data_IF_482581363080
#
_entry.id   IF_482581363080
#
_cell.length_a   1.000
_cell.length_b   1.000
_cell.length_c   1.000
_cell.angle_alpha   90.00
_cell.angle_beta   90.00
_cell.angle_gamma   90.00
#
_symmetry.space_group_name_H-M   'P 1'
#
loop_
_entity.id
_entity.type
_entity.pdbx_description
1 polymer ?
#
# COMPACT_ATOMS: atom_id res chain seq x y z
N UNK A 1 -20.73 33.52 4.09
CA UNK A 1 -19.32 33.18 3.80
C UNK A 1 -19.29 32.09 3.71
N UNK A 2 -19.97 31.70 2.52
CA UNK A 2 -19.85 29.65 2.57
C UNK A 2 -18.49 29.56 1.33
N UNK A 3 -17.44 29.47 1.64
CA UNK A 3 -16.16 29.12 1.21
C UNK A 3 -15.42 27.56 1.65
N UNK A 4 -16.58 27.08 1.43
CA UNK A 4 -16.21 25.59 1.36
C UNK A 4 -15.60 25.12 -0.49
N UNK A 5 -14.56 25.31 -0.69
CA UNK A 5 -14.07 25.46 -2.10
C UNK A 5 -13.77 24.34 -1.94
N UNK A 6 -14.33 23.55 -3.87
CA UNK A 6 -14.68 22.11 -3.68
C UNK A 6 -12.63 22.36 -3.85
N UNK A 7 -12.76 20.97 -3.17
CA UNK A 7 -10.70 20.72 -2.84
C UNK A 7 -10.46 20.20 -4.42
N UNK A 8 -9.29 21.50 -4.85
CA UNK A 8 -9.14 20.98 -6.31
C UNK A 8 -8.22 19.66 -6.21
N UNK A 9 -9.25 18.53 -6.93
CA UNK A 9 -8.76 17.60 -7.21
C UNK A 9 -7.33 17.84 -8.08
N UNK A 10 -6.18 16.98 -7.85
CA UNK A 10 -5.00 17.32 -7.60
C UNK A 10 -4.84 16.77 -9.74
N UNK A 11 -4.34 17.59 -10.53
CA UNK A 11 -4.97 17.45 -12.03
C UNK A 11 -3.39 16.35 -12.18
N UNK A 12 -3.42 15.25 -12.91
CA UNK A 12 -2.33 14.33 -12.88
C UNK A 12 -2.24 14.77 -14.75
N UNK A 13 -0.85 14.87 -14.63
CA UNK A 13 -0.54 15.43 -16.23
C UNK A 13 0.05 14.27 -16.69
N UNK A 14 0.29 14.66 -18.35
CA UNK A 14 1.57 13.39 -18.78
C UNK A 14 2.52 13.22 -18.29
N UNK A 15 3.24 12.21 -18.10
CA UNK A 15 4.53 11.63 -18.16
C UNK A 15 5.25 12.69 -18.86
N UNK A 16 6.79 13.60 -18.55
CA UNK A 16 7.89 14.04 -18.72
C UNK A 16 8.67 12.58 -19.21
N UNK A 17 10.23 12.62 -20.23
CA UNK A 17 10.48 11.76 -20.32
C UNK A 17 11.17 10.90 -19.25
N UNK A 18 11.79 11.41 -18.37
CA UNK A 18 12.36 10.82 -17.02
C UNK A 18 10.97 10.56 -16.42
N UNK A 19 9.72 11.19 -16.04
CA UNK A 19 8.88 10.50 -15.64
C UNK A 19 8.55 8.85 -16.00
N UNK A 20 8.41 9.18 -17.20
CA UNK A 20 7.85 7.73 -18.10
C UNK A 20 8.36 6.72 -17.59
N UNK A 21 10.04 6.77 -17.76
CA UNK A 21 11.21 6.07 -17.52
C UNK A 21 11.39 5.71 -16.38
N UNK A 22 10.86 6.59 -14.77
CA UNK A 22 10.50 6.49 -13.76
C UNK A 22 9.68 5.04 -13.68
N UNK A 23 8.62 5.23 -14.41
CA UNK A 23 7.17 4.98 -13.92
C UNK A 23 7.29 3.30 -14.21
N UNK A 24 8.18 3.07 -15.73
CA UNK A 24 8.29 2.27 -17.18
C UNK A 24 9.18 1.44 -15.83
N UNK A 25 10.23 1.73 -15.43
CA UNK A 25 11.45 0.63 -14.93
C UNK A 25 10.60 0.28 -13.44
N UNK A 26 9.84 1.00 -12.81
CA UNK A 26 8.99 -0.03 -11.69
C UNK A 26 8.09 -1.01 -11.82
N UNK A 27 8.36 -1.27 -13.20
CA UNK A 27 6.38 -2.12 -13.47
C UNK A 27 6.89 -3.64 -13.26
N UNK A 28 8.23 -3.87 -13.62
CA UNK A 28 8.30 -5.72 -13.16
C UNK A 28 8.82 -5.65 -11.54
N UNK A 29 9.26 -4.75 -10.99
CA UNK A 29 9.01 -5.05 -9.54
C UNK A 29 7.55 -4.66 -8.60
N UNK A 30 6.64 -3.73 -9.54
CA UNK A 30 5.72 -3.54 -8.89
C UNK A 30 4.48 -4.83 -9.68
N UNK A 31 4.86 -5.80 -10.15
CA UNK A 31 4.09 -6.81 -11.09
C UNK A 31 4.88 -7.90 -10.19
N UNK A 32 5.72 -7.96 -9.92
CA UNK A 32 6.29 -9.04 -8.84
C UNK A 32 5.29 -8.78 -7.13
N UNK A 33 4.84 -7.96 -6.96
CA UNK A 33 4.43 -7.44 -5.56
C UNK A 33 2.88 -8.04 -6.26
N UNK A 34 2.16 -7.27 -7.08
CA UNK A 34 0.62 -7.13 -7.62
C UNK A 34 0.28 -8.89 -8.39
N UNK A 35 1.26 -9.51 -8.79
CA UNK A 35 0.96 -10.98 -9.61
C UNK A 35 2.03 -12.35 -8.77
N UNK A 36 2.00 -11.69 -7.91
CA UNK A 36 2.68 -12.64 -6.52
C UNK A 36 1.69 -14.01 -6.13
N UNK A 37 2.49 -15.13 -6.59
CA UNK A 37 2.12 -16.73 -5.92
C UNK A 37 0.62 -16.34 -5.35
N UNK A 38 0.98 -15.91 -4.40
CA UNK A 38 0.35 -15.60 -2.60
C UNK A 38 -1.28 -15.17 -3.45
N UNK A 39 -1.09 -14.43 -3.57
CA UNK A 39 -2.60 -13.23 -4.66
C UNK A 39 -2.99 -14.15 -5.31
N UNK A 40 -2.27 -14.66 -6.34
CA UNK A 40 -2.69 -15.44 -7.23
C UNK A 40 -3.83 -16.67 -6.63
N UNK A 41 -2.81 -17.43 -6.18
CA UNK A 41 -3.79 -18.41 -4.90
C UNK A 41 -5.37 -18.14 -4.51
N UNK A 42 -4.94 -16.84 -3.09
CA UNK A 42 -5.96 -16.03 -2.56
C UNK A 42 -6.74 -16.00 -3.73
N UNK A 43 -6.72 -15.71 -4.84
CA UNK A 43 -7.74 -14.96 -5.54
C UNK A 43 -8.71 -16.53 -6.48
N UNK A 44 -7.96 -17.53 -6.53
CA UNK A 44 -7.95 -18.59 -7.03
C UNK A 44 -8.87 -19.59 -6.28
N UNK A 45 -8.95 -19.54 -4.88
CA UNK A 45 -8.91 -20.67 -3.56
C UNK A 45 -8.26 -21.79 -3.68
N UNK A 46 -6.80 -21.28 -3.91
CA UNK A 46 -6.22 -22.52 -3.31
C UNK A 46 -4.77 -22.39 -2.71
N UNK A 47 -4.93 -20.96 -2.17
CA UNK A 47 -4.21 -20.68 -0.92
C UNK A 47 -4.85 -21.62 0.41
N UNK A 48 -3.68 -22.18 1.21
CA UNK A 48 -4.26 -22.65 1.98
C UNK A 48 -4.77 -22.26 3.70
N UNK A 49 -5.57 -22.51 4.12
CA UNK A 49 -6.27 -21.44 5.00
C UNK A 49 -5.40 -21.02 6.32
N UNK A 50 -3.70 -21.67 6.61
CA UNK A 50 -2.73 -21.37 7.54
C UNK A 50 -2.69 -20.52 6.84
N UNK A 51 -1.83 -20.36 5.22
CA UNK A 51 -1.30 -19.11 4.48
C UNK A 51 -1.86 -18.24 4.90
N UNK A 52 -3.00 -18.35 4.33
CA UNK A 52 -4.03 -16.87 4.02
C UNK A 52 -4.28 -16.00 5.52
N UNK A 53 -4.43 -17.41 6.97
CA UNK A 53 -4.32 -16.24 7.97
C UNK A 53 -3.17 -15.38 8.22
N UNK A 54 -2.25 -16.49 7.82
CA UNK A 54 -0.68 -16.19 8.19
C UNK A 54 -0.03 -14.73 7.54
N UNK A 55 -1.12 -14.33 6.53
CA UNK A 55 -0.77 -13.35 5.49
C UNK A 55 -1.55 -11.93 5.85
N UNK A 56 -2.79 -12.30 6.04
CA UNK A 56 -3.94 -11.17 7.15
C UNK A 56 -2.64 -10.86 8.34
N UNK A 57 -2.78 -12.11 9.42
CA UNK A 57 -1.91 -11.75 10.36
C UNK A 57 -0.53 -10.57 10.66
N UNK A 58 0.15 -11.05 9.93
CA UNK A 58 1.69 -10.42 9.80
C UNK A 58 1.54 -9.21 8.98
N UNK A 59 1.03 -9.01 7.99
CA UNK A 59 0.59 -7.70 7.41
C UNK A 59 -0.24 -6.75 7.56
N UNK A 60 -0.67 -7.07 8.82
CA UNK A 60 -1.40 -5.98 10.01
C UNK A 60 -0.74 -4.99 10.20
N UNK A 61 0.90 -5.04 10.43
CA UNK A 61 1.95 -3.64 11.13
C UNK A 61 1.31 -2.90 10.05
N UNK A 62 1.86 -3.52 8.42
CA UNK A 62 1.48 -2.75 7.62
C UNK A 62 0.69 -1.91 7.59
N UNK A 63 -0.70 -2.28 7.54
CA UNK A 63 -2.54 -1.39 7.49
C UNK A 63 -2.37 -1.16 8.12
N UNK A 64 -1.89 -1.28 9.72
CA UNK A 64 -1.70 -0.29 10.82
C UNK A 64 -1.34 0.87 10.86
N UNK A 65 0.38 1.00 10.88
CA UNK A 65 1.36 1.95 10.55
C UNK A 65 0.93 2.79 8.98
N UNK A 66 0.23 2.49 8.40
CA UNK A 66 0.24 3.14 6.97
C UNK A 66 -0.23 4.55 7.03
N UNK A 67 -1.56 4.79 7.92
CA UNK A 67 -1.49 6.92 8.25
C UNK A 67 -0.15 7.15 8.72
N UNK A 68 0.58 6.65 9.96
CA UNK A 68 2.06 6.99 10.50
C UNK A 68 2.82 7.12 9.38
N UNK A 69 3.40 6.31 8.37
CA UNK A 69 3.84 6.86 7.40
C UNK A 69 3.67 7.95 6.98
N UNK A 70 2.35 8.41 6.39
CA UNK A 70 2.16 9.44 5.72
C UNK A 70 2.27 10.69 6.60
N UNK A 71 1.98 10.76 8.15
CA UNK A 71 2.09 11.60 8.44
C UNK A 71 2.97 12.05 8.51
N UNK A 72 4.78 11.15 8.70
CA UNK A 72 5.76 11.17 8.73
C UNK A 72 6.22 12.26 7.53
N UNK A 73 6.10 11.95 6.22
CA UNK A 73 5.88 12.15 5.15
C UNK A 73 5.29 14.14 5.48
N UNK A 74 3.74 13.96 5.89
CA UNK A 74 3.21 15.44 6.45
C UNK A 74 4.21 16.02 6.92
N UNK A 75 4.84 15.98 7.94
CA UNK A 75 5.77 16.48 8.71
C UNK A 75 7.36 17.05 8.19
N UNK A 76 7.37 17.05 6.66
CA UNK A 76 8.50 17.61 5.81
C UNK A 76 7.57 18.57 4.92
N UNK A 77 6.41 18.74 4.96
CA UNK A 77 5.99 19.30 3.87
C UNK A 77 5.85 20.72 4.42
N UNK A 78 6.52 21.74 4.67
CA UNK A 78 6.29 22.73 5.17
C UNK A 78 7.42 23.79 4.44
N UNK A 79 8.06 23.62 3.43
CA UNK A 79 8.60 24.35 2.94
C UNK A 79 7.65 25.02 1.39
N UNK A 80 6.73 25.90 1.47
CA UNK A 80 5.89 26.47 1.14
C UNK A 80 6.24 27.64 -0.44
N UNK A 81 7.35 27.91 0.06
CA UNK A 81 8.78 28.52 -1.56
C UNK A 81 8.64 27.09 -2.91
N UNK A 82 8.94 25.72 -2.42
CA UNK A 82 9.56 24.76 -3.27
C UNK A 82 7.93 24.21 -3.90
N UNK A 83 8.41 23.90 -5.13
CA UNK A 83 7.42 23.26 -6.08
C UNK A 83 6.82 22.00 -5.27
N UNK A 84 5.14 21.96 -5.86
CA UNK A 84 4.80 20.72 -5.23
C UNK A 84 4.46 20.41 -3.90
N UNK A 85 5.09 21.41 -2.66
CA UNK A 85 5.08 20.88 -1.07
C UNK A 85 3.51 21.33 -0.54
N UNK A 86 2.82 22.09 -1.02
CA UNK A 86 1.46 22.81 -0.87
C UNK A 86 0.56 21.54 -1.13
N UNK A 87 0.09 21.12 -2.78
CA UNK A 87 -0.41 20.42 -3.24
C UNK A 87 -0.41 18.93 -2.81
N UNK A 88 1.60 18.63 -2.21
CA UNK A 88 1.65 17.22 -1.19
C UNK A 88 1.16 17.36 0.18
N UNK A 89 1.08 18.44 1.19
CA UNK A 89 0.36 18.36 2.30
C UNK A 89 -0.84 18.84 1.97
N UNK A 90 -1.53 19.00 1.24
CA UNK A 90 -2.89 18.67 1.51
C UNK A 90 -3.49 17.62 0.93
N UNK A 91 -2.64 16.97 0.34
CA UNK A 91 -3.49 15.53 -0.38
C UNK A 91 -2.77 14.68 0.78
N UNK A 92 -1.52 14.66 1.54
CA UNK A 92 -1.46 13.69 2.32
C UNK A 92 -2.23 14.35 3.79
N UNK A 93 -3.18 15.16 4.13
CA UNK A 93 -3.86 15.47 4.80
C UNK A 93 -5.59 14.91 4.57
N UNK A 94 -5.85 15.16 3.63
CA UNK A 94 -6.78 14.18 2.72
C UNK A 94 -6.44 12.97 2.75
N UNK A 95 -5.81 12.19 2.52
CA UNK A 95 -5.33 10.66 1.79
C UNK A 95 -5.79 10.01 4.04
N UNK A 96 -4.74 10.89 4.66
CA UNK A 96 -4.99 10.58 6.28
C UNK A 96 -5.97 10.48 6.32
N UNK A 97 -7.24 11.39 6.13
CA UNK A 97 -8.23 10.86 6.65
C UNK A 97 -8.98 9.95 5.53
N UNK A 98 -8.65 9.66 4.75
CA UNK A 98 -9.33 8.74 3.63
C UNK A 98 -8.91 7.09 4.80
N UNK A 99 -7.80 6.97 4.85
CA UNK A 99 -7.42 6.00 6.16
C UNK A 99 -8.19 5.79 7.15
N UNK A 100 -8.92 6.56 7.90
CA UNK A 100 -9.88 6.42 8.90
C UNK A 100 -10.12 5.07 9.30
N UNK A 101 -11.30 4.49 8.29
CA UNK A 101 -11.82 3.29 8.41
C UNK A 101 -11.04 1.72 7.85
N UNK A 102 -10.00 2.05 7.33
CA UNK A 102 -9.03 1.04 6.88
C UNK A 102 -8.89 0.04 7.79
N UNK A 103 -8.46 0.14 8.80
CA UNK A 103 -7.69 -0.47 9.87
C UNK A 103 -8.90 -1.11 10.59
N UNK A 104 -10.18 -0.66 10.64
CA UNK A 104 -11.39 -1.66 11.33
C UNK A 104 -12.00 -2.04 10.25
N UNK A 105 -11.94 -2.24 9.07
CA UNK A 105 -12.01 -3.19 7.83
C UNK A 105 -10.96 -4.27 7.75
N UNK A 106 -10.02 -3.99 7.61
CA UNK A 106 -8.55 -5.13 7.77
C UNK A 106 -8.95 -6.37 8.96
N UNK A 107 -9.59 -5.66 10.24
CA UNK A 107 -9.78 -6.25 11.27
C UNK A 107 -11.14 -7.36 10.99
N UNK A 108 -12.07 -6.63 10.35
CA UNK A 108 -12.97 -7.29 9.66
C UNK A 108 -12.85 -8.75 9.02
N UNK A 109 -11.89 -8.24 7.91
CA UNK A 109 -11.76 -9.09 6.94
C UNK A 109 -10.59 -10.50 8.07
N UNK A 110 -9.51 -10.10 8.77
CA UNK A 110 -9.02 -10.95 9.50
C UNK A 110 -9.95 -11.61 10.57
N UNK A 111 -11.28 -11.32 11.14
CA UNK A 111 -12.21 -11.48 11.82
C UNK A 111 -12.60 -12.85 10.87
N UNK A 112 -13.30 -12.09 9.80
CA UNK A 112 -14.04 -13.31 8.54
C UNK A 112 -12.96 -14.67 8.21
N UNK A 113 -12.29 -14.83 8.53
CA UNK A 113 -11.06 -15.91 8.55
C UNK A 113 -10.12 -16.42 9.67
N UNK A 114 -10.69 -15.59 11.42
CA UNK A 114 -11.12 -16.52 12.59
C UNK A 114 -10.04 -16.09 13.53
N UNK A 115 -8.91 -15.17 12.75
CA UNK A 115 -7.91 -14.04 13.66
C UNK A 115 -8.93 -13.28 14.62
N UNK A 116 -8.59 -13.14 16.00
CA UNK A 116 -9.03 -12.57 16.64
C UNK A 116 -7.99 -10.83 16.88
N UNK A 117 -8.69 -10.14 17.42
CA UNK A 117 -7.97 -8.78 17.66
C UNK A 117 -6.97 -8.70 18.36
N UNK A 118 -6.84 -9.75 19.23
CA UNK A 118 -5.84 -9.60 20.34
C UNK A 118 -4.94 -10.54 19.57
N UNK A 119 -4.96 -11.38 18.90
CA UNK A 119 -3.63 -11.98 17.93
C UNK A 119 -3.16 -10.50 17.40
N UNK A 120 -3.76 -9.83 16.58
CA UNK A 120 -3.69 -8.61 15.42
C UNK A 120 -2.82 -7.87 16.26
N UNK A 121 -3.13 -7.68 17.22
CA UNK A 121 -2.39 -6.59 18.17
C UNK A 121 -1.47 -7.09 19.45
N UNK A 122 -0.89 -8.73 18.84
CA UNK A 122 0.37 -9.10 19.42
C UNK A 122 1.08 -9.48 18.78
N UNK A 123 0.64 -9.36 17.43
CA UNK A 123 1.73 -9.71 15.89
C UNK A 123 2.56 -9.53 16.05
N UNK A 124 4.21 -10.37 15.52
CA UNK A 124 5.30 -9.89 15.47
C UNK A 124 5.62 -10.59 14.61
N UNK A 125 5.47 -9.80 12.95
CA UNK A 125 6.05 -10.88 11.91
C UNK A 125 7.38 -11.16 12.01
N UNK A 126 7.48 -12.24 11.22
CA UNK A 126 8.95 -12.88 11.20
C UNK A 126 9.80 -11.70 10.36
N UNK A 127 11.05 -11.77 10.65
CA UNK A 127 11.93 -10.74 10.38
C UNK A 127 12.17 -9.95 8.59
N UNK A 128 11.77 -10.84 7.72
CA UNK A 128 11.22 -10.89 5.99
C UNK A 128 10.59 -10.11 5.61
N UNK A 129 9.21 -10.71 6.98
CA UNK A 129 7.62 -9.97 6.95
C UNK A 129 7.69 -8.26 7.37
N UNK A 130 8.65 -8.28 8.42
CA UNK A 130 8.59 -6.95 9.00
C UNK A 130 9.93 -5.89 8.62
N UNK A 131 10.38 -6.44 7.70
CA UNK A 131 11.42 -5.46 6.70
C UNK A 131 10.90 -4.13 6.29
N UNK A 132 9.66 -4.87 5.29
CA UNK A 132 9.01 -3.48 4.76
C UNK A 132 8.42 -2.19 5.99
N UNK A 133 8.28 -2.95 7.02
CA UNK A 133 8.15 -1.81 8.04
C UNK A 133 9.31 -0.72 8.73
N UNK A 134 10.22 -1.86 8.59
CA UNK A 134 11.26 -1.03 9.10
C UNK A 134 12.00 -0.10 8.02
N UNK A 135 11.74 -0.20 7.13
CA UNK A 135 12.48 0.58 5.64
C UNK A 135 10.91 1.53 5.62
N UNK A 136 10.09 1.34 5.79
CA UNK A 136 8.87 2.74 5.83
C UNK A 136 9.10 3.65 6.61
N UNK A 137 9.45 3.08 8.09
CA UNK A 137 9.50 4.26 9.17
C UNK A 137 10.90 4.91 8.68
N UNK A 138 11.95 3.97 8.76
CA UNK A 138 13.15 4.54 7.78
C UNK A 138 13.11 6.07 7.24
N UNK A 139 12.66 5.48 5.78
CA UNK A 139 12.72 6.24 4.83
C UNK A 139 11.48 7.38 5.47
N UNK A 140 10.68 7.25 5.91
CA UNK A 140 9.60 8.66 5.91
C UNK A 140 10.11 9.17 7.52
N UNK A 141 11.07 8.74 7.89
CA UNK A 141 11.59 9.35 9.13
C UNK A 141 12.83 10.33 8.18
N UNK A 142 14.06 9.12 7.61
CA UNK A 142 15.05 10.11 7.13
C UNK A 142 15.31 10.73 6.08
N UNK A 143 14.30 10.07 5.15
CA UNK A 143 14.29 10.75 3.80
C UNK A 143 13.55 11.91 3.59
N UNK A 144 13.48 12.20 2.12
CA UNK A 144 13.19 13.81 1.66
C UNK A 144 11.43 13.14 1.60
N UNK A 145 10.81 14.86 1.02
CA UNK A 145 9.53 14.43 0.67
C UNK A 145 9.07 13.62 0.09
N UNK A 146 9.86 13.44 -1.30
CA UNK A 146 9.77 13.22 -2.79
C UNK A 146 9.76 11.37 -1.94
N UNK A 147 11.08 10.81 -1.51
CA UNK A 147 11.08 9.47 -1.25
C UNK A 147 10.17 9.05 -0.22
N UNK A 148 9.70 9.92 0.53
CA UNK A 148 8.52 9.42 1.67
C UNK A 148 7.08 9.26 0.45
N UNK A 149 6.73 9.71 -0.11
CA UNK A 149 5.61 9.43 -1.32
C UNK A 149 6.05 8.61 -2.08
N UNK A 150 7.28 7.76 -2.74
CA UNK A 150 7.86 7.43 -3.54
C UNK A 150 7.79 5.82 -3.22
N UNK A 151 8.18 5.92 -1.14
CA UNK A 151 8.44 4.53 -0.66
C UNK A 151 6.75 3.63 -0.23
N UNK A 152 6.29 5.12 0.13
CA UNK A 152 4.78 4.95 0.57
C UNK A 152 3.51 4.81 -0.02
N UNK A 153 3.11 5.83 -0.71
CA UNK A 153 1.81 5.84 -1.30
C UNK A 153 2.13 5.37 -3.07
N UNK A 154 3.36 5.71 -3.60
CA UNK A 154 3.62 5.08 -4.72
C UNK A 154 3.66 3.27 -4.66
N UNK A 155 5.15 3.06 -3.78
CA UNK A 155 5.13 1.72 -4.12
C UNK A 155 3.89 0.73 -3.53
N UNK A 156 3.41 1.12 -2.55
CA UNK A 156 2.68 0.17 -1.41
C UNK A 156 1.28 0.30 -2.07
N UNK A 157 0.87 1.05 -2.77
CA UNK A 157 -0.92 1.86 -2.72
C UNK A 157 -0.90 1.00 -4.49
N UNK A 158 -0.22 1.35 -5.13
CA UNK A 158 -0.08 1.30 -6.72
C UNK A 158 -0.11 -0.36 -6.67
N UNK A 159 0.81 -1.69 -5.96
CA UNK A 159 0.95 -2.76 -5.93
C UNK A 159 -0.75 -2.99 -5.40
N UNK A 160 -1.19 -2.70 -4.34
CA UNK A 160 -2.15 -3.22 -3.88
C UNK A 160 -3.38 -2.70 -3.95
N UNK A 161 -3.74 -1.66 -5.40
CA UNK A 161 -4.75 -1.80 -5.90
C UNK A 161 -4.80 -2.76 -6.69
N UNK A 162 -3.26 -3.23 -8.05
CA UNK A 162 -3.61 -4.17 -9.00
C UNK A 162 -3.77 -5.47 -7.83
N UNK A 163 -3.53 -6.12 -6.80
CA UNK A 163 -3.64 -7.36 -6.16
C UNK A 163 -4.95 -7.32 -5.60
N UNK A 164 -5.86 -6.77 -5.11
CA UNK A 164 -6.39 -6.35 -4.38
C UNK A 164 -8.11 -6.57 -5.27
N UNK A 165 -7.88 -5.81 -6.20
CA UNK A 165 -8.63 -6.29 -7.63
C UNK A 165 -9.21 -8.05 -7.48
N UNK A 166 -7.94 -8.38 -7.67
CA UNK A 166 -8.19 -10.32 -8.15
C UNK A 166 -8.57 -10.97 -7.20
N UNK A 167 -8.32 -10.69 -6.05
CA UNK A 167 -8.56 -11.33 -4.26
C UNK A 167 -10.10 -11.12 -4.29
N UNK A 168 -10.31 -9.60 -4.79
CA UNK A 168 -11.88 -9.38 -4.30
C UNK A 168 -12.46 -10.26 -4.91
N UNK A 169 -12.29 -10.37 -6.50
CA UNK A 169 -13.27 -11.00 -7.88
C UNK A 169 -13.40 -12.72 -7.10
N UNK A 170 -12.14 -12.85 -6.45
CA UNK A 170 -12.30 -15.01 -5.80
C UNK A 170 -12.13 -14.72 -4.61
N UNK A 171 -12.39 -13.91 -4.18
CA UNK A 171 -12.74 -14.28 -2.45
C UNK A 171 -13.39 -15.08 -1.85
N UNK A 172 -14.97 -15.22 -2.74
CA UNK A 172 -16.06 -16.17 -2.96
C UNK A 172 -16.10 -17.17 -2.65
N UNK A 173 -14.33 -18.31 -3.06
CA UNK A 173 -13.73 -19.61 -3.23
C UNK A 173 -13.81 -20.33 -1.91
N UNK A 174 -13.78 -19.23 -0.79
CA UNK A 174 -13.24 -19.75 0.33
C UNK A 174 -14.96 -19.39 1.51
N UNK A 175 -16.34 -19.62 0.88
CA UNK A 175 -17.46 -19.24 1.95
C UNK A 175 -18.07 -20.46 2.12
N UNK A 176 -17.31 -21.58 1.53
CA UNK A 176 -18.14 -23.20 2.27
C UNK A 176 -16.92 -23.71 3.16
N UNK A 177 -16.03 -23.28 3.39
CA UNK A 177 -15.17 -23.62 4.18
C UNK A 177 -15.76 -23.29 5.52
N UNK A 178 -15.63 -24.40 6.67
CA UNK A 178 -16.78 -24.45 7.86
C UNK A 178 -16.06 -23.02 8.87
N UNK A 179 -14.69 -23.11 8.62
CA UNK A 179 -14.03 -22.11 9.91
C UNK A 179 -14.04 -20.56 8.68
N UNK A 180 -14.92 -20.31 8.02
CA UNK A 180 -14.56 -19.06 7.58
C UNK A 180 -15.92 -18.67 7.08
N UNK A 181 -16.38 -16.89 7.75
CA UNK A 181 -17.25 -16.33 7.81
C UNK A 181 -16.98 -14.79 6.73
N UNK A 182 -17.25 -15.11 5.67
CA UNK A 182 -17.45 -13.78 4.39
C UNK A 182 -18.57 -13.17 4.35
N UNK A 183 -18.69 -11.97 4.66
CA UNK A 183 -20.04 -11.09 4.81
C UNK A 183 -19.55 -10.06 4.20
N UNK A 184 -20.62 -8.74 4.36
CA UNK A 184 -20.35 -7.55 3.31
C UNK A 184 -18.95 -6.55 4.47
N UNK A 185 -19.27 -7.04 5.83
CA UNK A 185 -18.04 -6.16 6.66
C UNK A 185 -16.90 -7.20 6.46
N UNK A 186 -16.56 -8.27 6.29
CA UNK A 186 -15.31 -8.68 5.97
C UNK A 186 -14.45 -9.06 4.64
N UNK A 187 -15.40 -8.23 3.79
CA UNK A 187 -14.77 -7.71 2.46
C UNK A 187 -14.79 -6.09 2.35
N UNK A 188 -15.02 -5.41 3.15
CA UNK A 188 -15.07 -3.96 3.23
C UNK A 188 -13.86 -3.46 2.57
N UNK A 189 -12.55 -3.96 2.98
CA UNK A 189 -11.61 -3.23 2.77
C UNK A 189 -10.90 -3.56 1.34
N UNK A 190 -11.23 -4.71 1.53
CA UNK A 190 -10.64 -5.51 -0.09
C UNK A 190 -12.09 -4.86 -1.20
N UNK A 191 -13.34 -4.41 -0.82
CA UNK A 191 -13.90 -3.53 -2.06
C UNK A 191 -13.21 -2.18 -2.13
N UNK A 192 -12.81 -1.42 -1.11
CA UNK A 192 -12.13 -0.04 -1.23
C UNK A 192 -10.85 -0.01 -1.69
N UNK A 193 -10.06 -1.24 -1.79
CA UNK A 193 -8.84 -1.13 -2.72
C UNK A 193 -8.88 -1.72 -3.78
N UNK A 194 -10.01 -2.39 -3.84
CA UNK A 194 -9.75 -3.12 -5.63
C UNK A 194 -10.83 -2.47 -6.23
N UNK A 195 -11.01 -1.01 -6.18
CA UNK A 195 -11.80 0.00 -6.63
C UNK A 195 -11.27 0.05 -8.32
N UNK A 196 -11.90 0.49 -8.84
CA UNK A 196 -10.93 0.39 -10.40
C UNK A 196 -10.63 1.89 -10.96
N UNK A 197 -10.99 2.87 -10.24
CA UNK A 197 -10.52 4.37 -10.77
C UNK A 197 -9.95 4.20 -9.52
N UNK A 198 -8.90 3.79 -8.69
CA UNK A 198 -7.84 4.04 -7.71
C UNK A 198 -6.57 5.03 -8.20
N UNK A 199 -6.71 6.42 -7.78
CA UNK A 199 -6.10 7.17 -8.78
C UNK A 199 -5.31 7.59 -7.52
N UNK A 200 -5.00 7.28 -6.39
CA UNK A 200 -4.04 7.52 -5.55
C UNK A 200 -2.21 7.36 -5.92
N UNK A 201 -2.47 5.67 -6.78
CA UNK A 201 -0.97 5.87 -7.45
C UNK A 201 -0.11 7.12 -8.65
N UNK A 202 -1.20 7.10 -8.99
CA UNK A 202 -0.95 8.14 -10.38
C UNK A 202 -0.99 10.02 -9.74
N UNK A 203 -2.04 10.02 -8.29
CA UNK A 203 -1.68 11.41 -7.49
C UNK A 203 -0.02 11.15 -7.15
N UNK A 204 0.24 10.20 -6.50
CA UNK A 204 1.40 10.51 -5.58
C UNK A 204 2.53 10.29 -6.81
N UNK A 205 2.51 9.93 -7.85
CA UNK A 205 3.48 9.84 -8.98
C UNK A 205 3.13 11.19 -9.58
N UNK A 206 2.04 12.21 -9.76
CA UNK A 206 2.19 13.70 -10.07
C UNK A 206 2.81 14.31 -9.19
N UNK A 207 2.49 13.80 -7.48
CA UNK A 207 3.70 14.33 -6.29
C UNK A 207 4.85 14.71 -6.76
N UNK A 208 4.90 13.12 -7.03
CA UNK A 208 6.81 13.12 -7.05
C UNK A 208 7.26 13.84 -8.17
N UNK A 209 6.60 13.97 -9.42
CA UNK A 209 7.22 15.00 -10.70
C UNK A 209 7.28 16.33 -9.95
N UNK A 210 5.87 17.10 -9.40
CA UNK A 210 5.80 18.53 -8.81
C UNK A 210 7.22 18.27 -8.02
N UNK A 211 7.33 17.50 -6.85
CA UNK A 211 8.89 17.74 -5.97
C UNK A 211 10.27 17.53 -6.60
N UNK A 212 10.41 16.72 -7.51
CA UNK A 212 11.49 16.32 -8.47
C UNK A 212 11.91 17.48 -9.77
N UNK A 213 11.52 18.38 -9.74
CA UNK A 213 11.10 19.02 -11.21
C UNK A 213 12.94 19.49 -11.27
N UNK A 214 13.34 19.21 -12.15
CA UNK A 214 14.43 19.72 -12.27
C UNK A 214 15.63 19.79 -11.12
N UNK A 215 15.56 18.21 -10.93
CA UNK A 215 16.37 17.62 -9.22
C UNK A 215 16.81 16.21 -10.14
N UNK A 216 17.05 16.01 -10.57
CA UNK A 216 17.57 14.70 -10.85
C UNK A 216 18.30 13.53 -9.78
N UNK A 217 18.87 14.19 -9.22
CA UNK A 217 19.45 13.42 -7.86
C UNK A 217 18.52 12.96 -7.26
N UNK A 218 17.00 13.84 -6.89
CA UNK A 218 16.18 13.85 -5.78
C UNK A 218 15.04 12.74 -6.75
N UNK A 219 14.77 12.88 -7.97
CA UNK A 219 14.53 12.20 -9.44
C UNK A 219 15.10 10.39 -9.03
N UNK A 220 16.78 10.28 -8.65
CA UNK A 220 16.84 9.29 -8.27
C UNK A 220 16.52 8.53 -7.12
N UNK A 221 16.46 9.10 -6.16
CA UNK A 221 16.98 9.38 -5.04
C UNK A 221 14.69 8.67 -4.23
N UNK A 222 14.15 9.20 -4.98
CA UNK A 222 12.66 8.55 -5.17
C UNK A 222 12.20 7.50 -6.11
N UNK A 223 13.09 7.43 -7.19
CA UNK A 223 12.74 6.06 -7.63
C UNK A 223 13.45 4.44 -6.68
N UNK A 224 14.82 4.95 -6.28
CA UNK A 224 15.33 4.03 -5.04
C UNK A 224 14.45 3.60 -4.15
N UNK A 225 13.92 4.38 -3.56
CA UNK A 225 13.04 4.43 -2.63
C UNK A 225 11.61 3.68 -2.91
N UNK A 226 10.68 3.76 -4.15
CA UNK A 226 9.70 2.80 -4.70
C UNK A 226 10.58 1.65 -5.15
N UNK A 227 11.36 1.81 -5.43
CA UNK A 227 11.73 0.48 -6.11
C UNK A 227 12.19 -0.44 -4.83
N UNK A 228 12.94 0.09 -3.79
CA UNK A 228 12.74 -0.54 -2.26
C UNK A 228 11.73 -0.95 -1.51
N UNK A 229 10.97 -0.40 -1.67
CA UNK A 229 9.47 -0.48 -1.26
C UNK A 229 8.72 -1.92 -1.44
N UNK A 230 8.73 -1.59 -2.87
CA UNK A 230 8.21 -3.10 -3.62
C UNK A 230 9.86 -3.52 -3.49
N UNK A 231 10.51 -4.17 -3.01
CA UNK A 231 11.69 -5.10 -3.14
C UNK A 231 11.17 -5.54 -1.78
N UNK A 232 11.14 -5.14 -0.83
CA UNK A 232 11.01 -5.44 0.93
C UNK A 232 9.06 -6.43 0.78
N UNK A 233 8.16 -5.40 0.12
CA UNK A 233 6.96 -5.91 0.01
C UNK A 233 7.36 -7.35 -0.45
N UNK A 234 8.13 -7.35 -2.06
CA UNK A 234 8.24 -8.99 -2.36
C UNK A 234 8.77 -9.82 -1.02
N UNK A 235 9.68 -9.31 -0.19
CA UNK A 235 10.19 -10.29 0.46
C UNK A 235 9.50 -10.73 1.70
N UNK A 236 8.63 -9.90 1.95
CA UNK A 236 7.40 -10.52 2.81
C UNK A 236 6.55 -11.20 2.48
N UNK A 237 6.17 -11.11 1.04
CA UNK A 237 4.98 -12.17 0.23
C UNK A 237 5.51 -13.46 0.39
N UNK A 238 7.32 -13.26 -0.54
CA UNK A 238 7.82 -14.75 -0.18
C UNK A 238 7.91 -15.54 0.91
N UNK A 239 8.24 -14.77 2.15
CA UNK A 239 8.24 -15.60 3.35
C UNK A 239 7.00 -16.08 3.43
N UNK A 240 5.70 -15.01 3.92
CA UNK A 240 4.56 -15.81 3.94
C UNK A 240 4.45 -16.89 3.31
N UNK A 241 4.73 -17.07 1.77
CA UNK A 241 4.31 -17.73 1.19
C UNK A 241 4.98 -19.38 0.92
N UNK A 242 5.78 -18.85 1.98
CA UNK A 242 7.01 -20.28 2.27
C UNK A 242 5.72 -21.54 3.31
N UNK A 243 4.72 -21.26 3.82
CA UNK A 243 3.69 -21.67 4.27
C UNK A 243 2.76 -22.39 3.45
N UNK A 244 2.71 -22.18 2.28
CA UNK A 244 1.50 -23.09 1.21
C UNK A 244 2.44 -24.02 1.07
N UNK A 245 3.50 -24.01 0.68
CA UNK A 245 4.24 -25.07 0.39
C UNK A 245 4.63 -26.46 1.52
N UNK A 246 4.69 -26.01 2.94
CA UNK A 246 4.23 -26.92 4.38
C UNK A 246 3.26 -27.12 4.10
N UNK A 247 1.97 -27.02 3.97
CA UNK A 247 0.70 -28.03 3.78
C UNK A 247 0.51 -29.03 2.69
N UNK A 248 1.22 -28.62 1.98
CA UNK A 248 1.23 -29.84 0.60
C UNK A 248 1.97 -31.28 0.91
#
# INVERSE_FOLDING_TARGET
>A
MSAYTKGTALEITSHSPWAQQFWDELIPYKDRVSQHPLFQNMASGQLSLDCFRSALLNFYPLVAHFPSYMALGLSKAIDFSAQGVTETRNWLIQNIKVEERHLNWYQDWAGGFGLSIDQLNQVRPPVAMNAVNHFLWHTNTTGSLAECLAATNLAIEWATGDWSVQVYKGIHAYIDHPEVNINKRSLAWLRAHAHYDDLHPYEAMELIKRLCADQPELQQKAFLAAKEGLEYYALALDECYKLQSKTA
#
